data_IF_618956750247
#
_entry.id   IF_618956750247
#
_cell.length_a   1.000
_cell.length_b   1.000
_cell.length_c   1.000
_cell.angle_alpha   90.00
_cell.angle_beta   90.00
_cell.angle_gamma   90.00
#
_symmetry.space_group_name_H-M   'P 1'
#
loop_
_entity.id
_entity.type
_entity.pdbx_description
1 polymer ?
#
# COMPACT_ATOMS: atom_id res chain seq x y z
N UNK A 1 47.91 44.94 -10.96
CA UNK A 1 46.27 44.11 -10.40
C UNK A 1 46.49 42.99 -9.37
N UNK A 2 46.46 43.46 -8.03
CA UNK A 2 46.24 42.21 -6.86
C UNK A 2 44.80 41.95 -6.67
N UNK A 3 44.36 40.79 -7.16
CA UNK A 3 43.28 40.07 -6.76
C UNK A 3 42.69 39.92 -5.25
N UNK A 4 42.21 40.94 -4.59
CA UNK A 4 41.82 40.48 -2.95
C UNK A 4 40.74 39.33 -3.10
N UNK A 5 41.64 38.03 -2.71
CA UNK A 5 40.91 37.22 -1.94
C UNK A 5 40.55 37.52 -0.86
N UNK A 6 39.26 37.77 -0.66
CA UNK A 6 38.37 37.67 0.64
C UNK A 6 38.59 36.25 1.52
N UNK A 7 39.06 36.41 2.56
CA UNK A 7 39.38 35.40 3.24
C UNK A 7 37.88 35.55 4.09
N UNK A 8 37.37 34.36 3.47
CA UNK A 8 35.47 34.04 4.33
C UNK A 8 36.33 33.32 5.54
N UNK A 9 35.66 33.81 6.44
CA UNK A 9 35.76 33.92 8.15
C UNK A 9 35.40 32.66 8.32
N UNK A 10 36.61 31.33 8.51
CA UNK A 10 35.88 30.01 9.07
C UNK A 10 34.75 29.70 9.87
N UNK A 11 34.11 31.14 10.98
CA UNK A 11 33.27 30.74 11.23
C UNK A 11 31.81 30.90 11.10
N UNK A 12 31.63 31.32 9.42
CA UNK A 12 30.18 31.77 8.93
C UNK A 12 30.51 29.97 8.02
N UNK A 13 31.44 29.70 7.40
CA UNK A 13 30.80 28.27 7.04
C UNK A 13 30.92 27.31 7.83
N UNK A 14 31.09 27.55 9.28
CA UNK A 14 30.70 26.46 10.01
C UNK A 14 29.34 26.54 9.82
N UNK A 15 28.39 28.00 10.11
CA UNK A 15 27.39 28.11 10.30
C UNK A 15 26.41 27.77 9.25
N UNK A 16 26.84 28.27 8.15
CA UNK A 16 26.19 27.65 7.05
C UNK A 16 26.29 26.51 6.56
N UNK A 17 26.91 25.81 6.79
CA UNK A 17 26.73 24.13 7.18
C UNK A 17 25.86 23.49 8.20
N UNK A 18 25.84 24.00 9.36
CA UNK A 18 24.99 23.70 10.34
C UNK A 18 23.65 24.06 9.70
N UNK A 19 23.41 25.02 9.45
CA UNK A 19 21.85 25.46 8.68
C UNK A 19 21.40 24.61 7.78
N UNK A 20 22.35 24.28 6.64
CA UNK A 20 22.18 23.55 5.43
C UNK A 20 21.78 21.99 6.03
N UNK A 21 22.54 21.42 6.82
CA UNK A 21 22.35 20.21 7.78
C UNK A 21 20.86 20.04 8.25
N UNK A 22 20.74 21.11 9.32
CA UNK A 22 19.27 21.40 9.74
C UNK A 22 18.24 21.40 8.97
N UNK A 23 18.44 22.42 7.60
CA UNK A 23 17.36 22.55 6.89
C UNK A 23 17.12 21.22 5.54
N UNK A 24 18.28 20.09 5.97
CA UNK A 24 18.30 18.51 5.49
C UNK A 24 17.26 17.81 6.31
N UNK A 25 17.54 18.08 7.86
CA UNK A 25 16.53 17.27 8.89
C UNK A 25 15.38 17.38 8.76
N UNK A 26 14.46 18.98 8.26
CA UNK A 26 13.55 19.18 8.02
C UNK A 26 12.67 19.05 6.91
N UNK A 27 13.29 19.09 5.52
CA UNK A 27 12.84 18.16 4.32
C UNK A 27 12.43 17.12 4.13
N UNK A 28 13.75 16.09 4.76
CA UNK A 28 13.35 14.96 4.49
C UNK A 28 11.81 13.81 5.00
N UNK A 29 11.47 14.60 6.30
CA UNK A 29 10.20 13.97 6.59
C UNK A 29 9.14 14.03 5.53
N UNK A 30 9.15 15.44 5.01
CA UNK A 30 7.91 16.01 4.02
C UNK A 30 8.03 15.04 2.75
N UNK A 31 8.89 14.04 2.56
CA UNK A 31 8.61 13.35 1.56
C UNK A 31 7.47 12.39 1.32
N UNK A 32 7.04 12.17 0.23
CA UNK A 32 5.66 12.20 0.21
C UNK A 32 5.52 10.42 0.10
N UNK A 33 4.33 9.82 0.39
CA UNK A 33 5.04 8.01 0.32
C UNK A 33 4.53 7.82 -0.86
N UNK A 34 4.98 8.03 -2.08
CA UNK A 34 5.05 7.83 -3.05
C UNK A 34 6.50 8.08 -3.64
N UNK A 35 7.43 8.86 -2.62
CA UNK A 35 8.38 8.61 -3.10
C UNK A 35 9.25 6.84 -3.24
N UNK A 36 8.52 6.25 -1.69
CA UNK A 36 8.50 4.84 -2.01
C UNK A 36 7.67 3.32 -2.23
N UNK A 37 6.54 4.00 -2.40
CA UNK A 37 5.34 3.00 -2.77
C UNK A 37 4.56 3.92 -3.58
N UNK A 38 3.88 3.10 -4.76
CA UNK A 38 2.24 3.77 -5.37
C UNK A 38 1.56 2.81 -5.47
N UNK A 39 0.79 2.78 -4.66
CA UNK A 39 -0.57 1.63 -4.96
C UNK A 39 -1.29 2.44 -5.79
N UNK A 40 -2.14 2.78 -6.94
CA UNK A 40 -3.07 3.73 -7.68
C UNK A 40 -4.29 2.56 -7.80
N UNK A 41 -4.16 1.40 -8.39
CA UNK A 41 -5.50 0.56 -8.34
C UNK A 41 -5.57 -0.36 -8.34
N UNK A 42 -6.77 -1.13 -7.16
CA UNK A 42 -7.10 -2.95 -7.31
C UNK A 42 -8.20 -2.49 -8.32
N UNK A 43 -8.25 -3.58 -8.66
CA UNK A 43 -9.47 -4.45 -9.10
C UNK A 43 -9.79 -5.43 -9.31
N UNK A 44 -10.67 -6.00 -8.69
CA UNK A 44 -11.28 -7.14 -8.90
C UNK A 44 -12.15 -7.76 -9.54
N UNK A 45 -11.79 -8.93 -10.31
CA UNK A 45 -12.27 -9.13 -11.84
C UNK A 45 -13.13 -9.76 -11.61
N UNK A 46 -14.40 -10.14 -12.61
CA UNK A 46 -15.30 -11.30 -12.61
C UNK A 46 -14.47 -12.89 -12.76
N UNK A 47 -13.22 -12.77 -13.39
CA UNK A 47 -12.47 -14.21 -14.09
C UNK A 47 -12.30 -14.87 -12.42
N UNK A 48 -11.95 -15.84 -12.71
CA UNK A 48 -11.18 -16.85 -11.58
C UNK A 48 -9.87 -17.73 -12.34
N UNK A 49 -9.48 -17.99 -11.43
CA UNK A 49 -8.69 -19.45 -11.16
C UNK A 49 -9.21 -20.30 -11.70
N UNK A 50 -8.84 -21.55 -11.95
CA UNK A 50 -9.02 -23.34 -12.25
C UNK A 50 -9.62 -23.47 -10.96
N UNK A 51 -8.93 -23.25 -9.86
CA UNK A 51 -9.29 -23.44 -8.08
C UNK A 51 -10.19 -22.50 -7.74
N UNK A 52 -10.95 -22.03 -8.44
CA UNK A 52 -11.84 -20.97 -7.97
C UNK A 52 -11.97 -19.53 -7.40
N UNK A 53 -10.80 -19.40 -7.37
CA UNK A 53 -9.93 -17.99 -7.03
C UNK A 53 -10.34 -16.89 -7.51
N UNK A 54 -10.82 -15.98 -7.15
CA UNK A 54 -11.37 -14.20 -7.94
C UNK A 54 -9.69 -13.97 -8.41
N UNK A 55 -9.64 -13.42 -9.60
CA UNK A 55 -8.58 -13.15 -10.10
C UNK A 55 -8.64 -11.42 -10.03
N UNK A 56 -7.17 -10.62 -9.39
CA UNK A 56 -7.18 -9.61 -9.08
C UNK A 56 -6.35 -8.32 -9.95
N UNK A 57 -6.22 -7.79 -10.72
CA UNK A 57 -5.64 -6.58 -11.27
C UNK A 57 -4.95 -5.70 -10.13
N UNK A 58 -3.90 -5.68 -9.98
CA UNK A 58 -2.93 -4.32 -8.99
C UNK A 58 -2.10 -3.73 -9.66
N UNK A 59 -1.99 -2.10 -9.92
CA UNK A 59 -0.92 -1.12 -10.40
C UNK A 59 -0.47 -0.64 -8.80
N UNK A 60 0.59 -1.06 -8.88
CA UNK A 60 1.63 -1.15 -7.85
C UNK A 60 3.24 -0.89 -8.23
N UNK A 61 3.71 0.31 -7.47
CA UNK A 61 5.59 -0.04 -8.05
C UNK A 61 6.07 0.45 -6.54
N UNK A 62 6.90 -0.20 -6.85
CA UNK A 62 7.79 -0.15 -5.27
C UNK A 62 8.97 0.81 -5.99
N UNK A 63 9.06 1.88 -5.29
CA UNK A 63 10.33 2.83 -6.02
C UNK A 63 11.40 3.16 -5.48
N UNK A 64 11.62 2.38 -4.38
CA UNK A 64 12.60 1.75 -3.09
C UNK A 64 12.34 1.13 -1.85
N UNK A 65 13.22 0.53 -1.61
CA UNK A 65 13.37 -0.87 -0.32
C UNK A 65 12.64 -0.10 0.99
N UNK A 66 11.85 -0.58 1.17
CA UNK A 66 11.16 -0.39 2.70
C UNK A 66 10.61 -1.45 3.85
N UNK A 67 10.80 -1.26 5.17
CA UNK A 67 9.92 -1.92 5.95
C UNK A 67 8.56 -1.13 5.95
N UNK A 68 7.34 -2.20 5.67
CA UNK A 68 6.43 -1.61 6.38
C UNK A 68 5.19 -2.82 6.37
N UNK A 69 4.06 -2.28 6.65
CA UNK A 69 2.76 -3.12 7.02
C UNK A 69 1.74 -3.02 6.27
N UNK A 70 1.12 -4.11 6.16
CA UNK A 70 -0.48 -3.63 4.96
C UNK A 70 -1.32 -4.28 6.24
N UNK A 71 -2.70 -3.72 5.62
CA UNK A 71 -4.08 -3.71 5.82
C UNK A 71 -4.83 -3.90 4.88
N UNK A 72 -5.64 -5.13 5.18
CA UNK A 72 -6.86 -5.20 3.76
C UNK A 72 -7.90 -5.40 4.60
N UNK A 73 -9.02 -4.17 4.44
CA UNK A 73 -10.49 -4.60 4.83
C UNK A 73 -11.16 -5.15 3.66
N UNK A 74 -12.21 -6.40 3.65
CA UNK A 74 -13.28 -6.51 2.84
C UNK A 74 -14.15 -6.11 3.58
N UNK A 75 -15.09 -5.53 2.66
CA UNK A 75 -16.24 -4.40 3.09
C UNK A 75 -17.39 -5.06 1.99
N UNK A 76 -18.43 -5.09 2.60
CA UNK A 76 -19.83 -5.49 2.27
C UNK A 76 -20.80 -4.01 2.18
N UNK A 77 -21.36 -4.11 1.16
CA UNK A 77 -22.27 -3.12 0.60
C UNK A 77 -23.52 -3.10 1.39
N UNK A 78 -23.96 -2.18 2.12
CA UNK A 78 -25.09 -2.37 3.00
C UNK A 78 -26.75 -1.94 1.93
N UNK A 79 -27.78 -1.78 2.79
CA UNK A 79 -28.72 -1.26 2.32
C UNK A 79 -28.40 0.70 2.67
N UNK A 80 -28.41 1.43 1.23
CA UNK A 80 -28.21 2.87 1.50
C UNK A 80 -26.89 3.21 0.98
N UNK A 81 -26.06 2.40 0.62
CA UNK A 81 -25.04 2.36 -0.10
C UNK A 81 -23.62 2.83 0.33
N UNK A 82 -24.03 2.43 2.07
CA UNK A 82 -22.70 2.56 3.23
C UNK A 82 -21.88 0.69 3.16
N UNK A 83 -21.06 1.30 3.51
CA UNK A 83 -20.17 -0.07 3.45
C UNK A 83 -19.93 -0.43 5.27
N UNK A 84 -19.46 -2.04 5.08
CA UNK A 84 -19.00 -2.29 6.72
C UNK A 84 -18.27 -3.51 6.33
N UNK A 85 -17.17 -3.26 7.12
CA UNK A 85 -15.94 -4.06 7.16
C UNK A 85 -16.37 -5.13 7.82
N UNK A 86 -16.30 -6.57 6.78
CA UNK A 86 -16.42 -7.66 7.41
C UNK A 86 -15.52 -8.69 7.82
N UNK A 87 -14.57 -8.15 7.45
CA UNK A 87 -13.08 -8.97 7.61
C UNK A 87 -11.82 -8.32 7.50
N UNK A 88 -10.82 -8.23 8.39
CA UNK A 88 -9.88 -7.35 7.74
C UNK A 88 -8.57 -8.08 8.76
N UNK A 89 -7.74 -8.43 6.92
CA UNK A 89 -6.30 -8.78 7.28
C UNK A 89 -5.22 -8.13 7.49
N UNK A 90 -3.90 -8.38 8.46
CA UNK A 90 -2.78 -7.41 8.21
C UNK A 90 -1.79 -7.92 8.48
N UNK A 91 -1.04 -7.76 7.92
CA UNK A 91 1.16 -8.21 7.96
C UNK A 91 1.80 -6.65 8.87
N UNK A 92 2.47 -7.60 9.22
CA UNK A 92 3.22 -6.18 10.09
C UNK A 92 4.73 -6.71 9.60
N UNK A 93 6.07 -5.48 9.39
CA UNK A 93 7.39 -5.79 9.15
C UNK A 93 7.58 -6.16 7.99
N UNK A 94 6.88 -6.24 6.89
CA UNK A 94 6.88 -7.03 5.81
C UNK A 94 8.35 -5.90 4.83
N UNK A 95 9.05 -6.67 4.14
CA UNK A 95 10.13 -6.09 3.69
C UNK A 95 9.68 -5.71 2.09
N UNK A 96 9.42 -4.49 1.55
CA UNK A 96 9.20 -4.35 0.23
C UNK A 96 10.22 -4.32 -0.53
N UNK A 97 10.89 -5.02 -1.44
CA UNK A 97 11.85 -4.85 -2.29
C UNK A 97 11.74 -3.87 -3.82
N UNK A 98 12.17 -3.27 -4.35
CA UNK A 98 12.35 -2.74 -5.89
C UNK A 98 11.82 -3.85 -6.48
N UNK A 99 12.88 -4.79 -6.17
CA UNK A 99 12.55 -6.09 -7.58
C UNK A 99 11.26 -6.96 -7.28
N UNK A 100 10.53 -7.19 -6.68
CA UNK A 100 9.55 -7.70 -5.93
C UNK A 100 8.19 -7.51 -6.59
N UNK A 101 7.70 -8.48 -7.95
CA UNK A 101 7.06 -8.76 -8.85
C UNK A 101 5.85 -9.22 -8.30
N UNK A 102 4.45 -8.83 -8.48
CA UNK A 102 3.27 -9.02 -8.52
C UNK A 102 3.61 -10.92 -8.81
N UNK A 103 2.76 -11.68 -8.30
CA UNK A 103 2.85 -13.76 -9.25
C UNK A 103 1.81 -12.90 -10.35
N UNK A 104 2.28 -14.32 -11.59
CA UNK A 104 1.93 -13.92 -12.59
C UNK A 104 0.35 -13.80 -13.04
N UNK A 105 -0.23 -14.51 -11.65
CA UNK A 105 -1.80 -14.22 -11.85
C UNK A 105 -2.24 -13.82 -10.16
N UNK A 106 -2.41 -12.19 -10.38
CA UNK A 106 -2.90 -12.07 -8.67
C UNK A 106 -3.86 -12.15 -8.59
N UNK A 107 -4.26 -12.96 -7.08
CA UNK A 107 -5.56 -13.44 -6.74
C UNK A 107 -6.57 -12.78 -5.28
N UNK A 108 -7.27 -12.30 -5.17
CA UNK A 108 -7.84 -11.89 -4.05
C UNK A 108 -7.27 -12.41 -2.72
N UNK A 109 -7.79 -13.64 -2.66
CA UNK A 109 -6.86 -14.53 -1.55
C UNK A 109 -5.54 -14.30 -1.48
N UNK A 110 -4.43 -14.23 -2.24
CA UNK A 110 -3.11 -13.75 -1.95
C UNK A 110 -3.17 -12.60 -2.00
N UNK A 111 -3.97 -11.84 -2.31
CA UNK A 111 -3.49 -10.05 -1.64
C UNK A 111 -4.05 -10.14 -0.14
N UNK A 112 -5.23 -10.73 0.13
CA UNK A 112 -5.11 -10.47 1.43
C UNK A 112 -4.60 -11.21 2.28
N UNK A 113 -2.95 -11.91 2.31
CA UNK A 113 -2.25 -12.80 2.56
C UNK A 113 -3.08 -13.27 3.53
N UNK A 114 -1.59 -13.85 4.27
CA UNK A 114 -1.74 -15.56 4.92
C UNK A 114 -2.53 -15.44 6.45
N UNK A 115 -2.71 -13.90 6.99
CA UNK A 115 -3.59 -13.35 8.41
C UNK A 115 -4.69 -13.57 7.72
N UNK A 116 -5.59 -14.00 6.96
CA UNK A 116 -7.06 -14.04 6.65
C UNK A 116 -6.98 -15.58 6.36
N UNK A 117 -6.30 -16.83 6.63
CA UNK A 117 -6.90 -18.17 6.02
C UNK A 117 -7.90 -18.96 7.17
N UNK A 118 -7.79 -18.39 8.15
CA UNK A 118 -8.45 -18.75 9.21
C UNK A 118 -10.21 -17.86 9.38
N UNK A 119 -10.56 -17.29 8.09
CA UNK A 119 -11.77 -16.67 7.71
C UNK A 119 -12.37 -17.08 6.44
N UNK A 120 -13.32 -17.14 6.74
CA UNK A 120 -14.83 -17.86 5.76
C UNK A 120 -13.83 -17.28 3.84
N UNK A 121 -13.50 -18.47 3.51
CA UNK A 121 -13.33 -17.97 1.70
C UNK A 121 -14.55 -17.01 1.13
N UNK A 122 -13.93 -16.53 -0.26
CA UNK A 122 -14.70 -15.33 -0.43
C UNK A 122 -15.91 -16.34 -1.16
N UNK A 123 -15.65 -17.50 -1.43
CA UNK A 123 -16.70 -18.41 -1.52
C UNK A 123 -18.00 -18.91 -0.62
N UNK A 124 -17.71 -18.67 0.64
CA UNK A 124 -18.59 -18.85 1.98
C UNK A 124 -19.02 -17.54 2.34
N UNK A 125 -18.64 -16.34 1.62
CA UNK A 125 -19.57 -15.17 2.16
C UNK A 125 -21.17 -15.40 2.31
N UNK A 126 -21.69 -14.12 2.58
CA UNK A 126 -23.13 -14.38 2.02
C UNK A 126 -23.31 -13.29 0.65
N UNK A 127 -24.24 -13.61 -0.25
CA UNK A 127 -24.22 -13.16 -1.66
C UNK A 127 -24.49 -11.44 -1.35
N UNK A 128 -23.82 -10.59 -2.23
CA UNK A 128 -23.69 -9.59 -2.12
C UNK A 128 -22.90 -8.09 -2.56
N UNK A 129 -22.97 -7.13 -2.79
CA UNK A 129 -21.91 -6.04 -3.02
C UNK A 129 -20.63 -6.10 -2.39
N UNK A 130 -19.34 -6.60 -2.66
CA UNK A 130 -18.35 -6.29 -1.81
C UNK A 130 -17.51 -5.40 -2.71
N UNK A 131 -16.59 -4.65 -1.52
CA UNK A 131 -14.95 -3.62 -2.18
C UNK A 131 -13.79 -4.59 -1.28
N UNK A 132 -12.87 -4.07 -1.25
CA UNK A 132 -11.55 -4.41 -1.30
C UNK A 132 -10.85 -3.08 -0.56
N UNK A 133 -10.77 -2.73 0.53
CA UNK A 133 -9.77 -1.29 0.76
C UNK A 133 -8.63 -1.71 1.42
N UNK A 134 -7.65 -1.10 0.69
CA UNK A 134 -6.07 -1.97 1.15
C UNK A 134 -5.29 -0.33 1.68
N UNK A 135 -4.54 -0.36 2.98
CA UNK A 135 -3.61 0.33 3.61
C UNK A 135 -2.25 -0.28 3.50
N UNK A 136 -0.79 0.67 2.79
CA UNK A 136 0.29 0.16 3.13
C UNK A 136 1.05 1.18 3.79
N UNK A 137 1.13 0.77 4.99
CA UNK A 137 1.96 1.83 5.59
C UNK A 137 3.54 1.29 5.50
N UNK A 138 4.42 2.55 5.14
CA UNK A 138 5.57 2.87 5.20
C UNK A 138 6.06 2.80 6.26
N UNK A 139 7.70 2.59 6.93
CA UNK A 139 8.17 2.61 8.47
C UNK A 139 9.72 2.21 7.81
N UNK A 140 10.00 3.53 7.30
CA UNK A 140 11.44 4.17 7.44
C UNK A 140 12.13 4.11 8.95
N UNK A 141 13.45 4.04 8.66
CA UNK A 141 14.33 3.47 9.98
C UNK A 141 14.33 4.93 10.79
N UNK A 142 14.13 6.16 10.10
CA UNK A 142 14.12 7.44 10.78
C UNK A 142 13.40 8.30 10.51
N UNK A 143 12.34 8.34 9.65
CA UNK A 143 11.02 9.22 8.94
C UNK A 143 9.61 8.54 10.11
N UNK A 144 9.03 9.61 10.06
CA UNK A 144 7.56 8.96 10.78
C UNK A 144 6.75 8.42 9.66
N UNK A 145 6.33 7.23 9.88
CA UNK A 145 5.45 6.34 9.26
C UNK A 145 4.66 7.29 7.96
N UNK A 146 4.40 6.81 6.83
CA UNK A 146 3.49 6.98 5.54
C UNK A 146 2.62 5.65 5.56
N UNK A 147 1.42 6.74 5.00
CA UNK A 147 0.38 5.67 4.35
C UNK A 147 0.10 5.68 3.32
N UNK A 148 -0.32 4.61 2.70
CA UNK A 148 -0.78 5.16 0.95
C UNK A 148 -2.26 4.13 1.06
N UNK A 149 -3.28 4.39 0.54
CA UNK A 149 -4.62 3.45 0.36
C UNK A 149 -5.46 3.55 -0.75
N UNK A 150 -6.21 2.63 -1.28
CA UNK A 150 -6.88 2.09 -2.50
C UNK A 150 -7.99 1.48 -2.37
N UNK A 151 -9.30 1.70 -2.67
CA UNK A 151 -9.82 0.98 -2.44
C UNK A 151 -10.32 -0.13 -4.01
N UNK A 152 -10.71 -0.89 -3.88
CA UNK A 152 -11.30 -1.51 -5.43
C UNK A 152 -12.74 -1.00 -6.00
N UNK A 153 -12.90 -1.98 -7.14
CA UNK A 153 -14.35 -1.62 -7.51
C UNK A 153 -14.97 -2.37 -6.56
N UNK A 154 -16.59 -2.21 -7.00
CA UNK A 154 -17.10 -3.03 -6.38
C UNK A 154 -17.21 -4.04 -7.25
N UNK A 155 -17.50 -5.87 -6.82
CA UNK A 155 -17.57 -6.70 -6.98
C UNK A 155 -18.76 -7.54 -6.37
N UNK A 156 -19.44 -8.38 -7.25
CA UNK A 156 -20.40 -9.13 -6.52
C UNK A 156 -20.49 -10.76 -6.27
N UNK A 157 -20.87 -10.98 -4.89
CA UNK A 157 -21.19 -12.36 -5.18
C UNK A 157 -22.32 -12.69 -5.62
N UNK A 158 -22.63 -13.40 -6.35
CA UNK A 158 -23.92 -14.43 -6.84
C UNK A 158 -24.04 -15.27 -5.80
N UNK A 159 -25.34 -15.95 -5.35
CA UNK A 159 -25.30 -17.03 -4.89
C UNK A 159 -25.30 -17.68 -5.61
N UNK A 160 -24.17 -19.19 -5.10
CA UNK A 160 -24.00 -20.30 -6.08
C UNK A 160 -25.26 -20.85 -6.60
N UNK A 161 -25.80 -20.84 -8.04
CA UNK A 161 -26.66 -21.59 -8.14
C UNK A 161 -26.43 -22.94 -8.65
N UNK A 162 -27.44 -23.83 -7.97
CA UNK A 162 -27.65 -25.08 -7.54
C UNK A 162 -27.71 -25.58 -9.11
N UNK A 163 -27.20 -26.06 -10.20
CA UNK A 163 -27.17 -26.30 -10.99
C UNK A 163 -28.39 -27.75 -11.08
N UNK A 164 -29.62 -27.37 -11.55
CA UNK A 164 -30.40 -28.42 -11.96
C UNK A 164 -30.27 -29.25 -12.70
#
# INVERSE_FOLDING_TARGET
MRRAIATISDRTSIVLAVLGWLCLLLVVPLWPASFWYSLRTTVVTEDRTPDGHRIMQVDRTIHHDFLGDYRVEEQIKYHGGSYFTIQTCRGAGIRYRRDASLPPVPTLDWWKGDSCRMVKPFTELPAGTYRICTWVTIRPSVLPPKEVSVCSNDFRRETARIPS
#
